data_IF_091974602778
#
_entry.id   IF_091974602778
#
_cell.length_a   1.000
_cell.length_b   1.000
_cell.length_c   1.000
_cell.angle_alpha   90.00
_cell.angle_beta   90.00
_cell.angle_gamma   90.00
#
_symmetry.space_group_name_H-M   'P 1'
#
loop_
_entity.id
_entity.type
_entity.pdbx_description
1 polymer ?
#
# COMPACT_ATOMS: atom_id res chain seq x y z
N UNK A 1 -22.46 34.55 -16.50
CA UNK A 1 -22.08 33.30 -16.72
C UNK A 1 -21.14 33.09 -16.33
N UNK A 2 -20.48 31.77 -15.89
CA UNK A 2 -19.17 31.66 -15.29
C UNK A 2 -18.77 30.53 -17.25
N UNK A 3 -17.92 31.30 -17.85
CA UNK A 3 -16.96 30.33 -19.17
C UNK A 3 -16.50 28.12 -18.65
N UNK A 4 -17.52 28.28 -19.12
CA UNK A 4 -17.09 26.19 -19.31
C UNK A 4 -15.63 26.30 -19.21
N UNK A 5 -14.90 24.98 -18.97
CA UNK A 5 -13.41 25.43 -19.06
C UNK A 5 -12.78 24.96 -20.63
N UNK A 6 -13.69 24.55 -21.60
CA UNK A 6 -13.22 24.71 -22.93
C UNK A 6 -13.83 26.06 -23.70
N UNK A 7 -14.61 27.17 -23.22
CA UNK A 7 -14.63 28.27 -23.42
C UNK A 7 -13.32 29.39 -22.95
N UNK A 8 -12.90 28.88 -21.61
CA UNK A 8 -11.58 29.63 -21.10
C UNK A 8 -10.66 28.98 -21.88
N UNK A 9 -10.40 27.99 -22.58
CA UNK A 9 -9.16 27.26 -23.16
C UNK A 9 -9.67 28.47 -24.81
N UNK A 10 -10.56 28.38 -25.17
CA UNK A 10 -10.98 29.38 -26.60
C UNK A 10 -10.53 30.68 -26.00
N UNK A 11 -10.94 31.26 -24.95
CA UNK A 11 -10.44 32.47 -24.98
C UNK A 11 -9.10 32.74 -24.98
N UNK A 12 -8.24 31.80 -24.13
CA UNK A 12 -6.16 32.16 -23.84
C UNK A 12 -6.19 31.92 -24.94
N UNK A 13 -6.74 31.13 -26.16
CA UNK A 13 -5.95 30.85 -27.50
C UNK A 13 -6.24 32.02 -28.32
N UNK A 14 -7.42 32.48 -28.33
CA UNK A 14 -7.96 33.61 -29.06
C UNK A 14 -7.07 34.83 -28.12
N UNK A 15 -6.95 34.78 -27.16
CA UNK A 15 -5.89 36.50 -26.56
C UNK A 15 -4.35 36.19 -27.00
N UNK A 16 -4.01 35.03 -27.06
CA UNK A 16 -3.03 35.14 -27.47
C UNK A 16 -2.50 35.13 -29.26
N UNK A 17 -3.46 34.66 -29.68
CA UNK A 17 -3.72 34.71 -31.68
C UNK A 17 -3.46 36.29 -31.74
N UNK A 18 -4.20 37.17 -30.88
CA UNK A 18 -4.59 38.38 -31.42
C UNK A 18 -3.11 39.77 -30.62
N UNK A 19 -2.93 39.23 -29.37
CA UNK A 19 -1.69 40.30 -28.76
C UNK A 19 -0.19 39.61 -28.79
N UNK A 20 0.01 38.21 -29.20
CA UNK A 20 1.36 38.17 -29.08
C UNK A 20 2.08 38.57 -29.99
N UNK A 21 3.43 39.22 -29.73
CA UNK A 21 3.99 40.36 -30.26
C UNK A 21 3.74 41.69 -30.45
N UNK A 22 2.45 42.15 -30.14
CA UNK A 22 1.85 43.27 -29.78
C UNK A 22 2.38 44.20 -28.54
N UNK A 23 1.93 45.50 -28.22
CA UNK A 23 2.44 45.89 -26.94
C UNK A 23 1.65 45.38 -25.77
N UNK A 24 0.66 44.49 -25.71
CA UNK A 24 0.42 43.74 -24.58
C UNK A 24 0.67 42.55 -24.76
N UNK A 25 2.06 41.69 -25.19
CA UNK A 25 2.26 40.89 -25.17
C UNK A 25 2.56 40.06 -23.67
N UNK A 26 3.55 41.19 -23.00
CA UNK A 26 4.19 40.90 -22.00
C UNK A 26 2.83 40.54 -20.87
N UNK A 27 1.70 41.25 -21.14
CA UNK A 27 0.11 40.71 -20.69
C UNK A 27 -0.13 39.30 -20.29
N UNK A 28 -0.19 39.41 -21.86
CA UNK A 28 -1.04 38.36 -21.79
C UNK A 28 0.34 36.88 -21.53
N UNK A 29 1.82 37.29 -21.81
CA UNK A 29 2.33 36.32 -21.93
C UNK A 29 2.86 36.16 -19.88
N UNK A 30 2.20 36.45 -19.25
CA UNK A 30 2.76 36.75 -18.17
C UNK A 30 1.70 37.09 -16.83
N UNK A 31 1.33 38.39 -16.49
CA UNK A 31 0.28 38.71 -15.21
C UNK A 31 -1.11 38.55 -15.64
N UNK A 32 -1.17 38.13 -16.69
CA UNK A 32 -3.27 37.85 -17.05
C UNK A 32 -3.63 36.67 -16.46
N UNK A 33 -2.36 35.82 -16.76
CA UNK A 33 -2.80 34.17 -16.86
C UNK A 33 -2.18 33.65 -14.91
N UNK A 34 -1.48 34.87 -14.63
CA UNK A 34 -0.36 33.93 -13.64
C UNK A 34 -1.06 33.81 -11.92
N UNK A 35 -2.46 33.68 -12.19
CA UNK A 35 -2.97 33.20 -10.70
C UNK A 35 -3.60 31.57 -11.00
N UNK A 36 -3.65 30.60 -12.51
CA UNK A 36 -3.24 29.72 -12.70
C UNK A 36 -1.92 28.95 -13.06
N UNK A 37 -0.92 29.83 -13.14
CA UNK A 37 0.26 29.60 -12.89
C UNK A 37 0.22 28.29 -11.30
N UNK A 38 1.82 27.23 -11.53
CA UNK A 38 2.16 26.81 -10.42
C UNK A 38 2.70 27.29 -9.34
N UNK A 39 2.50 28.92 -9.16
CA UNK A 39 3.32 29.53 -7.76
C UNK A 39 2.26 30.19 -7.33
N UNK A 40 1.33 29.96 -7.62
CA UNK A 40 0.12 30.61 -6.73
C UNK A 40 -0.61 29.87 -6.01
N UNK A 41 -1.18 30.10 -5.28
CA UNK A 41 -1.28 29.71 -3.62
C UNK A 41 -2.45 28.47 -3.87
N UNK A 42 -3.40 28.23 -5.14
CA UNK A 42 -4.30 27.44 -5.01
C UNK A 42 -3.87 26.06 -5.37
N UNK A 43 -2.64 26.23 -5.81
CA UNK A 43 -1.42 25.03 -6.30
C UNK A 43 -0.51 24.38 -5.34
N UNK A 44 -0.45 24.56 -3.97
CA UNK A 44 0.03 24.33 -2.94
C UNK A 44 -1.26 22.94 -2.07
N UNK A 45 -0.34 22.26 -1.55
CA UNK A 45 -0.73 20.58 -0.91
C UNK A 45 -1.74 21.61 0.40
N UNK A 46 -1.29 21.86 1.07
CA UNK A 46 -2.68 22.83 2.33
C UNK A 46 -1.90 24.34 2.25
N UNK A 47 -3.38 25.23 1.96
CA UNK A 47 -3.18 26.42 1.96
C UNK A 47 -2.72 27.50 3.10
N UNK A 48 -3.54 26.53 3.97
CA UNK A 48 -3.49 26.76 6.02
C UNK A 48 -2.51 26.74 6.71
N UNK A 49 -1.16 26.16 5.86
CA UNK A 49 0.20 26.37 6.00
C UNK A 49 0.45 27.58 5.86
N UNK A 50 0.28 28.45 4.49
CA UNK A 50 1.01 29.30 4.24
C UNK A 50 0.50 30.37 4.48
N UNK A 51 -0.90 30.97 4.21
CA UNK A 51 -1.48 31.51 3.58
C UNK A 51 -2.78 32.13 5.02
N UNK A 52 -2.83 33.56 5.62
CA UNK A 52 -3.73 34.08 6.33
C UNK A 52 -4.33 35.41 6.05
N UNK A 53 -5.57 35.60 6.27
CA UNK A 53 -5.85 36.68 6.03
C UNK A 53 -6.71 37.65 7.28
N UNK A 54 -5.57 38.27 8.44
CA UNK A 54 -5.84 39.02 9.53
C UNK A 54 -7.09 39.84 8.95
N UNK A 55 -8.44 40.33 9.72
CA UNK A 55 -9.16 41.17 10.09
C UNK A 55 -9.14 42.22 10.97
N UNK A 56 -9.28 43.19 11.01
CA UNK A 56 -9.18 44.56 12.02
C UNK A 56 -9.59 44.10 13.60
N UNK A 57 -11.03 42.88 13.58
CA UNK A 57 -11.30 42.70 14.69
C UNK A 57 -10.74 41.78 15.54
N UNK A 58 -9.38 41.11 14.54
CA UNK A 58 -8.36 39.74 15.29
C UNK A 58 -8.87 38.69 14.30
N UNK A 59 -10.16 38.68 13.68
CA UNK A 59 -10.24 37.26 13.14
C UNK A 59 -9.44 36.85 11.86
N UNK A 60 -8.72 35.48 11.66
CA UNK A 60 -8.21 35.13 11.18
C UNK A 60 -8.55 33.86 10.40
N UNK A 61 -8.39 34.15 8.64
CA UNK A 61 -9.69 33.56 7.80
C UNK A 61 -8.30 32.73 6.97
N UNK A 62 -8.21 31.74 5.92
CA UNK A 62 -7.64 31.60 4.81
C UNK A 62 -6.70 32.70 4.18
N UNK A 63 -7.85 33.06 3.32
CA UNK A 63 -7.44 34.38 2.21
C UNK A 63 -8.49 34.92 2.38
N UNK A 64 -8.76 36.15 1.34
CA UNK A 64 -9.82 36.98 0.36
C UNK A 64 -10.99 36.18 0.58
N UNK A 65 -10.65 35.27 -0.30
CA UNK A 65 -12.07 34.40 -0.67
C UNK A 65 -12.67 33.63 0.17
N UNK A 66 -12.03 33.26 1.36
CA UNK A 66 -12.39 32.41 1.95
C UNK A 66 -12.90 33.57 3.57
N UNK A 67 -13.05 34.33 3.35
CA UNK A 67 -13.27 36.23 4.20
C UNK A 67 -14.72 35.74 4.90
N UNK A 68 -15.12 35.86 5.74
CA UNK A 68 -16.76 35.58 6.21
C UNK A 68 -17.50 34.36 6.25
N UNK A 69 -16.57 33.30 5.80
CA UNK A 69 -17.06 31.75 5.73
C UNK A 69 -16.28 31.11 6.67
N UNK A 70 -17.09 30.03 7.32
CA UNK A 70 -16.98 29.64 8.84
C UNK A 70 -16.70 28.66 8.03
N UNK A 71 -16.18 28.06 7.48
CA UNK A 71 -15.46 26.50 6.84
C UNK A 71 -13.97 27.23 6.77
N UNK A 72 -13.68 28.51 6.69
CA UNK A 72 -12.23 28.99 6.66
C UNK A 72 -11.75 29.99 7.32
N UNK A 73 -12.55 30.06 8.74
CA UNK A 73 -12.11 30.81 9.69
C UNK A 73 -11.45 30.11 10.33
N UNK A 74 -9.88 30.51 10.97
CA UNK A 74 -8.48 29.44 11.79
C UNK A 74 -9.21 29.99 13.19
N UNK A 75 -9.72 31.53 13.64
CA UNK A 75 -9.38 31.80 15.27
C UNK A 75 -9.44 33.23 14.99
N UNK A 76 -9.36 33.63 16.58
CA UNK A 76 -8.74 35.15 16.48
C UNK A 76 -7.81 35.48 17.54
N UNK A 77 -6.66 36.21 16.63
CA UNK A 77 -5.25 36.50 17.57
C UNK A 77 -5.08 37.07 18.62
N UNK A 78 -6.44 37.75 19.29
CA UNK A 78 -6.54 38.05 20.66
C UNK A 78 -6.97 36.90 21.48
N UNK A 79 -7.26 36.11 21.23
CA UNK A 79 -8.35 34.68 21.80
C UNK A 79 -7.68 33.45 21.83
N UNK A 80 -7.07 33.42 20.67
CA UNK A 80 -6.38 32.18 20.69
C UNK A 80 -4.96 32.22 20.42
N UNK A 81 -4.35 31.25 21.16
CA UNK A 81 -3.06 30.97 20.41
C UNK A 81 -2.32 30.78 19.08
N UNK A 82 -1.33 30.93 18.71
CA UNK A 82 -0.58 31.07 17.71
C UNK A 82 -0.91 29.44 16.71
N UNK A 83 -0.30 28.47 17.86
CA UNK A 83 -0.31 27.08 17.46
C UNK A 83 -1.79 26.47 17.61
N UNK A 84 -2.84 27.04 18.06
CA UNK A 84 -4.26 26.89 17.74
C UNK A 84 -5.10 27.69 16.28
N UNK A 85 -4.39 28.38 15.60
CA UNK A 85 -4.54 28.79 15.08
C UNK A 85 -4.41 28.38 13.76
N UNK A 86 -2.86 27.82 13.59
CA UNK A 86 -2.02 27.20 12.56
C UNK A 86 -2.90 25.86 12.22
N UNK A 87 -2.66 25.08 14.33
CA UNK A 87 -3.72 23.64 14.00
C UNK A 87 -5.16 23.65 13.42
N UNK A 88 -5.71 24.92 13.45
CA UNK A 88 -7.26 25.03 13.26
C UNK A 88 -7.21 25.23 11.58
N UNK A 89 -6.28 25.97 10.92
CA UNK A 89 -5.76 26.73 9.55
C UNK A 89 -5.48 25.29 8.64
N UNK A 90 -4.66 24.43 9.12
CA UNK A 90 -4.48 22.97 8.31
C UNK A 90 -5.83 21.94 8.47
N UNK A 91 -6.11 21.53 9.22
CA UNK A 91 -7.35 21.22 9.70
C UNK A 91 -8.61 21.40 9.02
N UNK A 92 -9.02 23.07 8.91
CA UNK A 92 -9.77 23.56 7.78
C UNK A 92 -9.78 23.28 6.43
N UNK A 93 -8.41 23.52 6.14
CA UNK A 93 -8.42 23.47 4.50
C UNK A 93 -8.24 21.70 4.10
N UNK A 94 -7.74 21.04 4.76
CA UNK A 94 -7.95 19.46 4.68
C UNK A 94 -9.29 18.91 4.45
N UNK A 95 -9.41 19.35 5.89
CA UNK A 95 -11.46 18.86 5.67
C UNK A 95 -12.35 19.29 4.24
N UNK A 96 -11.75 20.85 3.68
CA UNK A 96 -12.55 21.39 2.75
C UNK A 96 -11.81 20.86 1.67
N UNK A 97 -10.78 20.13 1.80
CA UNK A 97 -10.47 19.19 0.49
C UNK A 97 -11.26 18.25 0.19
N UNK A 98 -11.46 18.11 1.21
CA UNK A 98 -11.70 16.08 1.24
C UNK A 98 -14.05 15.92 1.25
N UNK A 99 -14.11 17.41 0.94
CA UNK A 99 -15.81 17.36 1.03
C UNK A 99 -16.21 16.33 -0.22
N UNK A 100 -15.23 16.02 -1.27
CA UNK A 100 -15.94 15.25 -2.40
C UNK A 100 -14.42 14.48 -2.37
N UNK A 101 -15.01 13.10 -3.02
CA UNK A 101 -13.60 12.56 -3.94
C UNK A 101 -12.57 13.34 -4.76
N UNK A 102 -11.79 11.95 -4.59
CA UNK A 102 -10.70 12.62 -5.47
C UNK A 102 -10.99 12.20 -7.05
N UNK A 103 -11.25 13.08 -7.78
CA UNK A 103 -11.35 13.08 -9.21
C UNK A 103 -10.26 11.96 -10.10
N UNK A 104 -10.80 10.97 -10.73
CA UNK A 104 -10.01 9.97 -11.58
C UNK A 104 -8.46 10.57 -12.38
N UNK A 105 -9.89 11.79 -12.80
CA UNK A 105 -8.98 12.71 -13.72
C UNK A 105 -7.14 13.43 -13.38
N UNK A 106 -8.24 13.91 -11.97
CA UNK A 106 -6.55 14.29 -11.33
C UNK A 106 -5.37 12.76 -10.95
N UNK A 107 -5.96 11.55 -10.75
CA UNK A 107 -5.03 10.58 -10.65
C UNK A 107 -4.07 10.31 -11.82
N UNK A 108 -4.76 10.19 -12.64
CA UNK A 108 -4.12 10.41 -14.09
C UNK A 108 -3.37 11.26 -15.19
N UNK A 109 -3.65 12.39 -14.38
CA UNK A 109 -3.43 13.70 -15.79
C UNK A 109 -1.89 13.99 -16.10
N UNK A 110 -0.98 13.97 -14.35
CA UNK A 110 0.39 13.49 -14.97
C UNK A 110 0.85 15.16 -14.57
N UNK A 111 -0.08 15.86 -13.94
CA UNK A 111 0.15 17.23 -13.65
C UNK A 111 -0.13 17.68 -11.66
N UNK A 112 -0.82 16.82 -11.17
CA UNK A 112 -0.73 16.83 -10.07
C UNK A 112 -0.08 17.66 -9.54
N UNK A 113 1.54 17.06 -9.26
CA UNK A 113 2.94 17.58 -8.89
C UNK A 113 2.32 18.94 -8.83
N UNK A 114 1.75 19.94 -9.75
CA UNK A 114 1.74 21.32 -9.98
C UNK A 114 0.43 21.57 -9.39
N UNK A 115 -0.85 20.82 -9.98
CA UNK A 115 -2.03 21.72 -9.65
C UNK A 115 -2.69 21.39 -8.28
N UNK A 116 -2.36 20.37 -7.62
CA UNK A 116 -2.69 19.91 -6.47
C UNK A 116 -4.39 19.74 -6.43
N UNK A 117 -5.14 19.74 -7.59
CA UNK A 117 -6.60 20.13 -6.95
C UNK A 117 -7.12 21.55 -7.31
N UNK A 118 -6.52 22.18 -6.97
CA UNK A 118 -6.90 23.95 -6.99
C UNK A 118 -7.52 24.10 -5.74
N UNK A 119 -7.76 24.92 -5.82
CA UNK A 119 -8.59 25.78 -4.57
C UNK A 119 -9.89 25.23 -4.31
N UNK A 120 -9.41 24.79 -2.34
CA UNK A 120 -10.87 24.12 -1.90
C UNK A 120 -11.69 25.20 -1.72
N UNK A 121 -11.47 26.12 -2.03
CA UNK A 121 -13.01 27.27 -1.62
C UNK A 121 -13.51 27.42 -3.04
N UNK A 122 -12.94 27.20 -4.33
CA UNK A 122 -13.63 27.42 -5.18
C UNK A 122 -14.28 25.59 -5.97
N UNK A 123 -13.76 24.83 -5.44
CA UNK A 123 -14.19 23.69 -5.82
C UNK A 123 -15.48 23.34 -5.31
N UNK A 124 -15.34 23.60 -3.96
CA UNK A 124 -16.70 23.61 -2.81
C UNK A 124 -17.72 24.75 -3.18
N UNK A 125 -17.40 25.90 -3.61
CA UNK A 125 -18.55 27.02 -4.20
C UNK A 125 -19.02 26.47 -5.91
N UNK A 126 -18.51 25.60 -6.43
CA UNK A 126 -18.71 24.93 -7.51
C UNK A 126 -19.51 23.63 -7.36
N UNK A 127 -19.30 23.23 -6.48
CA UNK A 127 -20.07 21.59 -6.25
C UNK A 127 -18.80 20.60 -7.18
N UNK A 128 -18.26 21.32 -7.64
CA UNK A 128 -17.14 19.90 -8.17
C UNK A 128 -15.84 19.54 -7.13
N UNK A 129 -15.47 18.64 -7.86
CA UNK A 129 -14.09 17.38 -7.27
C UNK A 129 -12.72 17.95 -8.11
N UNK A 130 -12.50 18.46 -8.78
CA UNK A 130 -11.25 19.15 -9.69
C UNK A 130 -11.39 20.70 -9.56
N UNK A 131 -10.35 21.32 -10.02
CA UNK A 131 -10.25 22.65 -10.46
C UNK A 131 -11.14 22.89 -11.27
N UNK A 132 -11.63 24.00 -11.57
CA UNK A 132 -12.69 24.74 -12.94
C UNK A 132 -11.74 25.19 -13.90
N UNK A 133 -10.19 25.29 -13.80
CA UNK A 133 -9.28 25.99 -14.64
C UNK A 133 -8.62 24.73 -14.97
N UNK A 134 -9.08 23.13 -15.12
CA UNK A 134 -8.41 22.18 -15.29
C UNK A 134 -7.79 22.53 -16.94
N UNK A 135 -8.70 22.66 -17.92
CA UNK A 135 -7.83 22.34 -18.96
C UNK A 135 -7.06 23.21 -19.21
N UNK A 136 -7.34 24.78 -18.69
CA UNK A 136 -6.93 26.34 -18.50
C UNK A 136 -5.25 25.71 -18.35
N UNK A 137 -4.93 25.44 -17.44
CA UNK A 137 -3.91 25.20 -16.35
C UNK A 137 -2.98 23.79 -17.42
N UNK A 138 -3.77 22.83 -18.16
CA UNK A 138 -2.76 21.83 -19.03
C UNK A 138 -2.75 22.69 -20.02
N UNK A 139 -3.10 23.45 -20.25
CA UNK A 139 -3.22 23.92 -21.88
C UNK A 139 -1.71 25.15 -21.71
N UNK A 140 -1.89 25.65 -20.06
CA UNK A 140 -0.90 26.97 -20.20
C UNK A 140 0.60 25.76 -19.88
N UNK A 141 0.31 24.97 -18.94
CA UNK A 141 1.22 23.90 -18.62
C UNK A 141 2.40 23.65 -20.46
N UNK A 142 1.64 23.53 -21.13
CA UNK A 142 1.94 22.62 -22.58
C UNK A 142 3.01 24.00 -23.27
N UNK A 143 2.36 24.84 -23.22
CA UNK A 143 3.13 26.34 -23.96
C UNK A 143 3.84 26.83 -22.62
N UNK A 144 3.80 26.31 -21.68
CA UNK A 144 5.40 26.67 -20.92
C UNK A 144 6.19 25.96 -20.70
N UNK A 145 6.14 24.36 -21.50
CA UNK A 145 7.07 23.18 -21.13
C UNK A 145 7.23 22.55 -20.03
N UNK A 146 6.48 22.52 -19.46
CA UNK A 146 6.08 21.85 -18.17
C UNK A 146 5.71 20.20 -18.62
N UNK A 147 6.74 19.49 -18.42
CA UNK A 147 6.64 18.08 -18.21
C UNK A 147 5.06 17.25 -17.57
N UNK A 148 5.14 16.29 -17.92
CA UNK A 148 4.07 15.35 -17.28
C UNK A 148 5.02 15.11 -16.32
N UNK A 149 5.01 14.40 -15.01
CA UNK A 149 5.26 13.75 -13.88
C UNK A 149 5.47 12.27 -14.61
N UNK A 150 6.66 12.35 -14.53
CA UNK A 150 7.17 10.46 -15.28
C UNK A 150 7.15 9.55 -13.78
N UNK A 151 6.84 10.06 -12.93
CA UNK A 151 6.29 9.36 -11.03
C UNK A 151 5.08 9.79 -10.36
N UNK A 152 4.77 9.67 -12.03
CA UNK A 152 2.91 10.35 -11.60
C UNK A 152 2.04 9.30 -10.33
N UNK A 153 2.73 8.03 -10.28
CA UNK A 153 2.29 7.05 -9.23
C UNK A 153 2.53 7.20 -7.57
N UNK A 154 4.00 7.51 -7.80
CA UNK A 154 4.58 8.25 -6.55
C UNK A 154 3.89 9.62 -5.72
N UNK A 155 4.17 10.65 -6.81
CA UNK A 155 3.37 11.70 -6.70
C UNK A 155 1.93 11.75 -5.89
N UNK A 156 1.03 10.96 -7.18
CA UNK A 156 -0.27 10.50 -6.40
C UNK A 156 -0.82 9.98 -4.94
N UNK A 157 0.53 9.37 -4.65
CA UNK A 157 0.69 8.24 -3.57
C UNK A 157 0.83 9.45 -2.29
N UNK A 158 1.87 9.99 -2.91
CA UNK A 158 2.27 11.10 -1.66
C UNK A 158 1.26 11.80 -1.49
N UNK A 159 0.67 12.38 -2.53
CA UNK A 159 -0.80 13.48 -2.34
C UNK A 159 -1.83 12.63 -1.69
N UNK A 160 -2.30 11.73 -1.64
CA UNK A 160 -3.15 10.80 -1.25
C UNK A 160 -3.17 10.66 0.20
N UNK A 161 -1.70 10.39 0.41
CA UNK A 161 -1.25 10.07 2.21
C UNK A 161 -1.55 11.16 3.05
N UNK A 162 -1.02 12.78 2.16
CA UNK A 162 -0.78 13.64 3.17
C UNK A 162 -2.01 14.52 2.94
N UNK A 163 -2.98 14.00 1.72
CA UNK A 163 -4.24 15.58 1.61
C UNK A 163 -5.58 15.13 1.23
N UNK A 164 -5.37 13.62 1.51
CA UNK A 164 -6.87 13.05 1.56
C UNK A 164 -7.52 11.71 2.50
N UNK A 165 -8.86 11.80 2.71
CA UNK A 165 -9.07 10.70 3.83
C UNK A 165 -8.62 9.75 3.06
N UNK A 166 -9.21 9.39 2.12
CA UNK A 166 -9.10 7.99 1.34
C UNK A 166 -7.99 7.30 1.48
N UNK A 167 -8.03 5.93 1.34
CA UNK A 167 -6.91 4.80 1.67
C UNK A 167 -5.84 5.23 0.67
N UNK A 168 -5.10 5.50 1.09
CA UNK A 168 -3.69 5.41 0.44
C UNK A 168 -2.97 4.19 -0.20
N UNK A 169 -3.55 3.22 0.23
CA UNK A 169 -2.78 1.30 -0.26
C UNK A 169 -3.28 1.06 -1.67
N UNK A 170 -4.56 1.41 -2.23
CA UNK A 170 -4.86 1.03 -3.58
C UNK A 170 -3.07 2.12 -4.47
N UNK A 171 -2.78 2.97 -4.10
CA UNK A 171 -2.25 4.14 -4.84
C UNK A 171 -0.77 3.99 -4.44
N UNK A 172 -0.29 2.88 -3.80
CA UNK A 172 0.98 2.65 -3.24
C UNK A 172 1.65 2.19 -5.13
N UNK A 173 2.34 3.02 -5.10
CA UNK A 173 3.88 2.92 -6.52
C UNK A 173 4.01 1.22 -6.40
N UNK A 174 3.50 0.89 -7.63
CA UNK A 174 4.42 -0.66 -8.01
C UNK A 174 5.76 -0.14 -8.30
N UNK A 175 6.53 -0.43 -7.23
CA UNK A 175 8.54 -0.49 -7.95
C UNK A 175 8.04 -1.30 -9.19
N UNK A 176 8.19 -1.03 -10.14
CA UNK A 176 8.19 -1.66 -11.87
C UNK A 176 10.19 -1.25 -11.22
N UNK A 177 10.73 -2.57 -10.87
CA UNK A 177 12.21 -2.64 -11.65
C UNK A 177 12.31 -3.04 -12.84
N UNK A 178 12.90 -2.32 -13.59
CA UNK A 178 13.05 -2.57 -15.47
C UNK A 178 13.70 -3.35 -15.55
N UNK A 179 14.49 -3.66 -14.93
CA UNK A 179 15.70 -4.92 -14.95
C UNK A 179 15.44 -6.32 -14.96
N UNK A 180 14.43 -6.79 -14.28
CA UNK A 180 13.95 -7.87 -14.21
C UNK A 180 12.47 -8.04 -14.16
N UNK A 181 12.11 -9.21 -14.29
CA UNK A 181 10.16 -9.39 -13.69
C UNK A 181 10.35 -9.40 -12.17
N UNK A 182 9.14 -8.29 -11.60
CA UNK A 182 8.54 -8.92 -10.20
C UNK A 182 7.97 -10.18 -10.31
N UNK A 183 7.59 -10.49 -9.12
CA UNK A 183 7.44 -11.75 -8.83
C UNK A 183 5.71 -12.00 -9.04
N UNK A 184 5.19 -11.14 -8.53
CA UNK A 184 3.73 -11.51 -9.53
C UNK A 184 3.15 -11.39 -10.95
N UNK A 185 4.38 -11.06 -11.82
CA UNK A 185 4.57 -11.00 -13.42
C UNK A 185 5.33 -12.65 -13.27
N UNK A 186 6.51 -13.11 -12.43
CA UNK A 186 6.66 -14.46 -12.68
C UNK A 186 5.42 -15.44 -12.42
N UNK A 187 4.92 -15.11 -11.45
CA UNK A 187 3.75 -16.23 -10.77
C UNK A 187 2.96 -16.31 -12.03
N UNK A 188 2.35 -15.10 -12.69
CA UNK A 188 1.49 -15.17 -13.78
C UNK A 188 2.15 -16.09 -14.82
N UNK A 189 3.02 -15.80 -15.36
CA UNK A 189 3.51 -16.59 -16.41
C UNK A 189 3.89 -18.01 -15.95
N UNK A 190 3.70 -18.59 -14.96
CA UNK A 190 3.92 -19.84 -14.52
C UNK A 190 2.88 -20.41 -14.13
N UNK A 191 1.85 -21.08 -14.67
CA UNK A 191 0.44 -21.47 -14.25
C UNK A 191 0.90 -22.52 -12.94
N UNK A 192 2.02 -22.94 -12.46
CA UNK A 192 2.27 -23.99 -11.71
C UNK A 192 2.71 -23.22 -10.01
N UNK A 193 3.51 -22.11 -10.07
CA UNK A 193 3.80 -21.27 -9.17
C UNK A 193 2.48 -20.94 -8.51
N UNK A 194 1.45 -20.90 -8.80
CA UNK A 194 0.25 -20.37 -8.16
C UNK A 194 -0.31 -20.84 -7.19
N UNK A 195 0.13 -22.36 -7.11
CA UNK A 195 0.00 -22.81 -5.90
C UNK A 195 1.08 -22.77 -4.47
N UNK A 196 1.73 -22.45 -5.03
CA UNK A 196 2.91 -21.86 -3.90
C UNK A 196 2.48 -20.78 -3.07
N UNK A 197 1.86 -19.79 -4.29
CA UNK A 197 1.67 -18.40 -3.63
C UNK A 197 -0.07 -18.25 -3.52
N UNK A 198 -1.15 -19.08 -3.20
CA UNK A 198 -2.00 -19.15 -3.20
C UNK A 198 -3.25 -18.97 -1.93
N UNK A 199 -3.10 -17.84 -1.28
CA UNK A 199 -3.33 -17.30 -0.22
C UNK A 199 -4.68 -18.36 0.44
N UNK A 200 -4.95 -18.82 -0.37
CA UNK A 200 -6.70 -19.56 0.41
C UNK A 200 -6.27 -21.26 0.54
N UNK A 201 -5.20 -21.65 0.05
CA UNK A 201 -4.74 -23.26 0.10
C UNK A 201 -4.27 -23.45 1.58
N UNK A 202 -3.94 -23.02 2.59
CA UNK A 202 -3.56 -22.98 4.31
C UNK A 202 -4.64 -22.15 4.80
N UNK A 203 -5.48 -22.67 5.92
CA UNK A 203 -6.13 -22.26 7.24
C UNK A 203 -5.11 -22.64 8.74
N UNK A 204 -4.76 -21.96 9.44
CA UNK A 204 -4.19 -22.45 10.66
C UNK A 204 -5.60 -22.28 11.82
N UNK A 205 -6.04 -23.02 12.57
CA UNK A 205 -6.99 -22.87 13.79
C UNK A 205 -5.99 -23.02 14.98
N UNK A 206 -6.02 -21.88 15.55
CA UNK A 206 -5.81 -21.79 16.95
C UNK A 206 -6.94 -21.83 18.32
N UNK A 207 -7.21 -22.64 18.43
CA UNK A 207 -8.40 -23.34 19.29
C UNK A 207 -9.68 -22.81 18.41
N UNK A 208 -10.47 -21.58 18.62
CA UNK A 208 -11.42 -21.43 18.46
C UNK A 208 -11.44 -20.38 17.00
N UNK A 209 -9.95 -19.85 17.28
CA UNK A 209 -9.96 -18.94 15.67
C UNK A 209 -8.69 -19.40 14.39
N UNK A 210 -9.66 -18.82 13.55
CA UNK A 210 -8.75 -19.48 12.03
C UNK A 210 -8.03 -18.37 11.29
N UNK A 211 -6.79 -18.72 11.00
CA UNK A 211 -5.75 -17.72 10.35
C UNK A 211 -5.67 -17.98 8.80
N UNK A 212 -6.14 -16.99 7.94
CA UNK A 212 -5.37 -17.27 6.35
C UNK A 212 -4.03 -17.61 6.21
N UNK A 213 -3.71 -18.22 5.71
CA UNK A 213 -1.83 -18.18 5.70
C UNK A 213 -2.07 -17.80 4.50
N UNK A 214 -0.53 -17.11 4.14
CA UNK A 214 -0.16 -16.48 3.06
C UNK A 214 1.23 -16.56 3.09
N UNK A 215 2.03 -16.70 1.79
CA UNK A 215 3.36 -15.88 1.67
C UNK A 215 4.46 -15.06 2.36
N UNK A 216 5.19 -15.23 2.77
CA UNK A 216 5.53 -13.95 3.89
C UNK A 216 6.13 -13.26 3.05
N UNK A 217 6.61 -13.60 1.80
CA UNK A 217 7.03 -12.57 0.29
C UNK A 217 5.94 -11.63 -0.03
N UNK A 218 4.86 -12.13 -0.17
CA UNK A 218 3.83 -11.71 -0.46
C UNK A 218 2.46 -10.78 0.49
N UNK A 219 3.17 -11.18 1.63
CA UNK A 219 2.41 -9.92 2.79
C UNK A 219 2.35 -9.02 2.96
N UNK A 220 1.54 -8.07 2.73
CA UNK A 220 1.25 -6.32 3.51
C UNK A 220 1.81 -6.33 4.44
N UNK A 221 1.47 -7.12 5.97
CA UNK A 221 1.36 -7.28 7.09
C UNK A 221 1.45 -7.96 7.76
N UNK A 222 2.38 -7.93 8.65
CA UNK A 222 3.07 -8.70 9.79
C UNK A 222 1.91 -8.95 10.51
N UNK A 223 1.52 -10.18 10.83
CA UNK A 223 1.00 -11.20 11.56
C UNK A 223 1.87 -12.14 12.53
N UNK A 224 1.22 -11.29 14.24
CA UNK A 224 1.72 -12.11 15.22
C UNK A 224 0.98 -12.88 16.38
N UNK A 225 1.11 -14.40 16.28
CA UNK A 225 0.50 -15.07 17.11
C UNK A 225 1.11 -15.58 18.09
N UNK A 226 0.29 -15.41 19.61
CA UNK A 226 1.11 -15.71 21.09
C UNK A 226 0.26 -17.64 20.98
N UNK A 227 1.44 -18.44 21.30
CA UNK A 227 0.57 -19.45 21.63
C UNK A 227 1.36 -19.99 22.87
N UNK A 228 0.41 -20.54 23.68
CA UNK A 228 0.76 -21.45 25.02
C UNK A 228 0.36 -22.56 24.68
N UNK A 229 0.83 -23.54 26.07
CA UNK A 229 0.92 -24.88 26.48
C UNK A 229 -0.58 -25.17 26.34
N UNK A 230 -1.31 -24.42 26.92
CA UNK A 230 -3.23 -24.98 26.80
C UNK A 230 -3.42 -24.99 25.34
N UNK A 231 -2.70 -24.27 24.29
CA UNK A 231 -3.68 -23.95 23.18
C UNK A 231 -3.72 -24.95 22.24
N UNK A 232 -4.82 -25.90 21.27
CA UNK A 232 -4.55 -26.31 20.53
C UNK A 232 -4.56 -25.86 18.97
N UNK A 233 -3.75 -26.37 18.15
CA UNK A 233 -3.04 -26.26 16.62
C UNK A 233 -3.72 -26.83 16.00
N UNK A 234 -4.62 -26.46 14.75
CA UNK A 234 -4.49 -27.43 13.87
C UNK A 234 -4.63 -26.46 12.33
N UNK A 235 -4.18 -27.63 11.69
CA UNK A 235 -3.98 -26.97 10.34
C UNK A 235 -4.26 -27.77 9.33
N UNK A 236 -5.23 -26.93 8.29
CA UNK A 236 -5.99 -27.32 7.51
C UNK A 236 -4.93 -27.06 5.78
N UNK A 237 -5.23 -28.46 4.89
CA UNK A 237 -4.66 -27.66 4.04
C UNK A 237 -5.69 -28.43 2.61
N UNK A 238 -6.23 -27.37 1.72
CA UNK A 238 -6.91 -27.87 0.53
C UNK A 238 -6.67 -29.23 0.04
N UNK A 239 -7.45 -29.98 -0.39
CA UNK A 239 -7.32 -31.76 -0.58
C UNK A 239 -6.55 -31.39 -2.44
N UNK A 240 -6.97 -30.84 -2.84
CA UNK A 240 -6.13 -30.35 -4.57
C UNK A 240 -4.93 -30.35 -4.49
N UNK A 241 -4.39 -29.72 -3.43
CA UNK A 241 -2.41 -29.66 -3.64
C UNK A 241 -1.69 -30.91 -3.16
N UNK A 242 -2.08 -31.82 -2.88
CA UNK A 242 -1.39 -32.82 -2.48
C UNK A 242 -1.09 -33.52 -4.00
N UNK A 243 -2.21 -33.21 -5.10
CA UNK A 243 -2.09 -33.75 -6.54
C UNK A 243 -1.44 -32.22 -7.67
N UNK A 244 -1.10 -31.22 -7.18
CA UNK A 244 -0.31 -30.13 -7.50
C UNK A 244 0.39 -30.54 -7.84
N UNK A 245 1.69 -30.76 -9.24
CA UNK A 245 2.67 -30.82 -9.23
C UNK A 245 3.22 -31.86 -9.17
N UNK A 246 1.97 -33.02 -8.49
CA UNK A 246 2.89 -34.14 -8.32
C UNK A 246 2.35 -36.11 -9.16
N UNK A 247 3.57 -36.29 -10.00
CA UNK A 247 2.53 -37.26 -10.66
C UNK A 247 2.55 -38.33 -10.04
N UNK A 248 2.91 -38.46 -8.40
CA UNK A 248 2.85 -39.19 -7.39
C UNK A 248 1.77 -39.27 -6.27
N UNK A 249 0.38 -38.87 -6.44
CA UNK A 249 -0.03 -38.28 -5.11
C UNK A 249 -0.28 -38.86 -3.50
N UNK A 250 -0.04 -40.00 -4.26
CA UNK A 250 0.06 -41.09 -2.93
C UNK A 250 1.42 -41.03 -1.86
N UNK A 251 2.56 -40.61 -2.61
CA UNK A 251 3.96 -40.61 -2.12
C UNK A 251 3.91 -39.00 -1.73
N UNK A 252 2.75 -38.06 -1.94
CA UNK A 252 2.84 -36.61 -1.44
C UNK A 252 2.47 -36.57 0.24
N UNK A 253 3.17 -35.24 0.82
CA UNK A 253 3.18 -34.85 2.12
C UNK A 253 2.72 -33.77 2.44
N UNK A 254 2.17 -33.51 3.55
CA UNK A 254 1.63 -32.14 4.24
C UNK A 254 3.17 -31.70 4.44
N UNK A 255 4.08 -30.73 4.13
CA UNK A 255 5.36 -30.90 4.98
C UNK A 255 5.63 -29.36 5.50
N UNK A 256 5.81 -29.40 6.29
CA UNK A 256 6.08 -28.67 7.96
C UNK A 256 7.53 -28.34 8.31
N UNK A 257 8.22 -26.86 8.41
CA UNK A 257 8.79 -26.42 8.62
C UNK A 257 9.00 -25.71 9.76
N UNK A 258 9.68 -25.92 10.62
CA UNK A 258 9.78 -25.13 12.06
C UNK A 258 11.03 -24.51 12.41
N UNK A 259 11.07 -23.14 12.66
CA UNK A 259 12.38 -22.33 12.51
C UNK A 259 11.95 -21.61 13.73
N UNK A 260 13.31 -21.49 14.61
CA UNK A 260 13.56 -20.31 15.86
C UNK A 260 13.93 -19.37 15.27
N UNK A 261 13.38 -18.11 16.51
CA UNK A 261 14.02 -17.03 16.33
C UNK A 261 15.22 -16.36 16.46
N UNK A 262 16.28 -17.14 16.86
CA UNK A 262 17.30 -17.73 17.08
C UNK A 262 18.52 -17.88 15.93
N UNK A 263 18.99 -16.84 15.39
CA UNK A 263 19.50 -16.65 14.22
C UNK A 263 21.26 -17.62 13.75
N UNK A 264 21.32 -18.07 12.73
CA UNK A 264 22.34 -19.57 12.26
C UNK A 264 23.05 -18.58 11.44
N UNK A 265 24.59 -18.80 11.23
CA UNK A 265 25.31 -17.87 10.00
C UNK A 265 25.74 -19.28 9.54
N UNK A 266 25.95 -19.72 8.13
CA UNK A 266 26.45 -21.00 7.44
C UNK A 266 27.01 -20.59 6.00
N UNK A 267 27.55 -21.60 5.52
CA UNK A 267 26.81 -21.55 3.89
C UNK A 267 28.17 -21.12 3.19
N UNK A 268 28.91 -20.82 2.13
CA UNK A 268 30.00 -20.18 1.62
C UNK A 268 29.46 -18.78 1.38
N UNK A 269 28.48 -18.40 1.22
CA UNK A 269 27.97 -16.77 1.33
C UNK A 269 27.80 -16.13 2.81
N UNK A 270 27.81 -17.07 3.96
CA UNK A 270 27.93 -16.41 5.28
C UNK A 270 26.38 -15.81 5.67
N UNK A 271 25.40 -16.45 5.05
CA UNK A 271 24.58 -16.14 5.24
C UNK A 271 23.63 -16.34 6.70
N UNK A 272 23.36 -14.97 7.07
CA UNK A 272 22.64 -15.43 8.49
C UNK A 272 20.69 -15.25 7.70
N UNK A 273 20.45 -16.65 9.05
CA UNK A 273 19.25 -16.79 8.77
C UNK A 273 18.47 -17.78 10.49
N UNK A 274 17.47 -17.83 10.39
CA UNK A 274 16.19 -18.34 11.13
C UNK A 274 17.01 -19.79 11.51
N UNK A 275 17.06 -20.49 12.47
CA UNK A 275 17.60 -21.73 13.08
C UNK A 275 16.47 -22.29 12.55
N UNK A 276 16.61 -23.71 11.71
CA UNK A 276 15.38 -24.86 11.27
C UNK A 276 16.12 -25.41 12.82
N UNK A 277 14.63 -25.60 13.24
CA UNK A 277 14.35 -26.59 14.44
C UNK A 277 13.77 -28.16 14.10
N UNK A 278 13.28 -28.35 13.36
CA UNK A 278 12.38 -29.11 12.86
C UNK A 278 11.78 -29.60 11.63
N UNK A 279 11.61 -30.75 10.79
CA UNK A 279 10.62 -30.77 9.26
C UNK A 279 10.20 -31.85 9.96
N UNK A 280 8.70 -31.60 9.73
CA UNK A 280 7.72 -32.79 9.64
C UNK A 280 6.90 -33.27 8.19
N UNK A 281 6.70 -34.53 7.80
CA UNK A 281 5.71 -34.84 6.65
C UNK A 281 5.28 -35.87 7.09
N UNK A 282 3.61 -35.01 6.60
CA UNK A 282 2.43 -36.03 7.14
C UNK A 282 2.21 -36.79 5.76
N UNK A 283 2.13 -37.69 5.18
CA UNK A 283 2.19 -38.63 3.51
C UNK A 283 0.35 -38.84 3.33
N UNK A 284 -0.18 -38.27 2.36
CA UNK A 284 -1.22 -38.12 2.12
C UNK A 284 -2.29 -39.72 2.57
N UNK A 285 -1.55 -40.45 2.26
CA UNK A 285 -2.11 -42.09 3.53
C UNK A 285 -2.81 -42.21 4.86
N UNK A 286 -1.67 -40.99 5.64
CA UNK A 286 -2.10 -40.24 7.08
C UNK A 286 -3.11 -39.40 6.69
N UNK A 287 -3.26 -38.58 6.28
CA UNK A 287 -4.44 -37.44 6.19
C UNK A 287 -5.93 -37.74 5.30
N UNK A 288 -5.63 -38.94 4.52
CA UNK A 288 -7.22 -39.43 4.06
C UNK A 288 -7.85 -40.28 5.68
N UNK A 289 -6.73 -40.79 6.31
CA UNK A 289 -7.60 -41.17 7.32
C UNK A 289 -8.04 -40.41 8.23
N UNK A 290 -7.51 -38.90 8.23
CA UNK A 290 -8.38 -38.41 9.22
C UNK A 290 -9.33 -37.31 8.90
N UNK A 291 -10.63 -37.19 8.96
CA UNK A 291 -11.90 -36.83 9.01
C UNK A 291 -11.74 -35.26 9.15
N UNK A 292 -11.67 -34.29 8.42
CA UNK A 292 -11.68 -33.06 8.27
C UNK A 292 -12.98 -32.28 9.04
N UNK A 293 -13.41 -31.41 9.59
CA UNK A 293 -14.35 -30.39 9.64
C UNK A 293 -14.64 -29.77 9.11
N UNK A 294 -13.83 -29.61 8.11
CA UNK A 294 -13.43 -28.69 7.17
C UNK A 294 -14.20 -28.80 5.81
N UNK A 295 -15.03 -29.04 4.99
CA UNK A 295 -14.98 -29.46 3.41
C UNK A 295 -14.09 -28.91 2.70
N UNK A 296 -13.96 -29.85 2.16
CA UNK A 296 -12.39 -29.26 0.66
C UNK A 296 -11.30 -29.61 1.58
N UNK A 297 -10.78 -29.98 2.53
CA UNK A 297 -9.87 -29.53 3.39
C UNK A 297 -9.27 -31.13 3.94
N UNK A 298 -8.01 -31.24 4.02
CA UNK A 298 -7.19 -31.92 5.14
C UNK A 298 -7.63 -31.36 6.19
N UNK A 299 -6.90 -32.11 7.32
CA UNK A 299 -6.97 -31.32 8.66
C UNK A 299 -5.99 -31.74 9.78
N UNK A 300 -4.98 -31.72 10.11
CA UNK A 300 -4.10 -32.09 10.81
C UNK A 300 -3.59 -31.52 12.30
N UNK A 301 -3.36 -32.40 13.56
CA UNK A 301 -3.26 -32.09 14.74
C UNK A 301 -1.61 -31.52 14.71
N UNK A 302 -1.14 -30.55 15.20
CA UNK A 302 0.04 -30.04 15.00
C UNK A 302 0.62 -29.58 16.33
N UNK A 303 0.02 -29.61 17.54
CA UNK A 303 -0.18 -29.04 18.90
C UNK A 303 0.88 -30.18 19.21
N UNK A 304 1.19 -30.95 19.30
CA UNK A 304 2.92 -31.60 20.07
C UNK A 304 3.69 -31.76 19.44
N UNK A 305 3.62 -31.36 17.99
CA UNK A 305 4.58 -30.94 17.10
C UNK A 305 5.55 -29.55 17.54
N UNK A 306 4.44 -28.75 17.73
CA UNK A 306 5.06 -27.56 18.27
C UNK A 306 5.99 -27.51 19.73
N UNK A 307 4.65 -27.76 20.62
CA UNK A 307 5.47 -28.01 21.69
C UNK A 307 6.46 -28.76 22.07
N UNK A 308 6.93 -29.69 21.29
CA UNK A 308 8.20 -30.54 21.24
C UNK A 308 9.15 -29.84 21.05
N UNK A 309 9.36 -28.51 20.65
CA UNK A 309 10.65 -28.20 20.34
C UNK A 309 10.31 -26.33 21.26
N UNK A 310 9.77 -26.25 22.54
CA UNK A 310 9.59 -25.00 23.48
C UNK A 310 10.50 -24.91 23.62
N UNK A 311 11.64 -25.50 24.06
CA UNK A 311 12.60 -25.04 24.86
C UNK A 311 13.68 -23.87 24.15
N UNK A 312 13.25 -24.89 22.31
CA UNK A 312 14.78 -23.90 21.86
C UNK A 312 13.97 -22.90 21.13
N UNK A 313 12.51 -22.40 21.02
CA UNK A 313 12.24 -20.56 20.71
C UNK A 313 12.59 -19.64 21.36
N UNK A 314 12.53 -18.70 20.86
CA UNK A 314 13.58 -17.32 20.59
C UNK A 314 12.38 -17.12 21.89
N UNK A 315 12.17 -15.78 22.50
CA UNK A 315 11.71 -15.25 23.50
C UNK A 315 11.70 -13.76 23.09
N UNK A 316 12.62 -13.28 22.00
CA UNK A 316 13.12 -12.08 21.98
C UNK A 316 12.47 -12.19 20.50
N UNK A 317 13.09 -12.38 19.31
CA UNK A 317 12.37 -12.69 18.10
C UNK A 317 11.25 -13.42 17.53
N UNK A 318 10.73 -13.38 16.53
CA UNK A 318 9.36 -13.90 16.01
C UNK A 318 9.71 -15.98 15.83
N UNK A 319 9.37 -16.90 16.37
CA UNK A 319 9.31 -18.10 15.31
C UNK A 319 8.75 -18.52 14.45
N UNK A 320 8.87 -19.27 13.69
CA UNK A 320 8.35 -19.22 12.17
C UNK A 320 8.06 -20.53 12.33
N UNK A 321 6.79 -20.76 11.33
CA UNK A 321 6.23 -22.44 10.92
C UNK A 321 5.70 -22.17 9.72
N UNK A 322 6.47 -22.63 8.47
CA UNK A 322 5.50 -22.51 7.11
C UNK A 322 5.24 -23.99 6.31
N UNK A 323 4.22 -23.69 5.81
CA UNK A 323 3.37 -25.15 5.34
C UNK A 323 3.61 -25.16 3.72
N UNK A 324 3.96 -25.93 2.93
CA UNK A 324 4.02 -26.46 1.85
C UNK A 324 3.21 -28.18 1.52
N UNK A 325 3.46 -28.64 0.50
CA UNK A 325 3.57 -29.84 0.04
C UNK A 325 4.92 -30.49 -0.61
N UNK A 326 5.13 -31.42 -0.70
CA UNK A 326 6.79 -32.00 -0.55
C UNK A 326 6.61 -32.08 -2.14
N UNK A 327 5.86 -32.17 -3.06
CA UNK A 327 5.85 -31.91 -5.12
C UNK A 327 6.26 -30.27 -4.90
N UNK A 328 5.28 -29.62 -4.45
CA UNK A 328 5.42 -28.41 -4.59
C UNK A 328 6.47 -27.54 -3.78
N UNK A 329 7.61 -28.37 -2.88
CA UNK A 329 8.30 -27.67 -2.42
C UNK A 329 9.42 -27.62 -3.58
N UNK A 330 9.50 -29.58 -3.95
CA UNK A 330 10.95 -29.60 -5.04
C UNK A 330 10.35 -28.91 -6.51
N UNK A 331 9.47 -28.44 -6.98
CA UNK A 331 8.97 -27.42 -8.24
C UNK A 331 9.50 -26.41 -7.54
N UNK A 332 9.43 -25.44 -6.24
CA UNK A 332 10.23 -24.24 -5.96
C UNK A 332 11.61 -24.19 -5.92
N UNK A 333 12.30 -25.54 -5.48
CA UNK A 333 13.76 -25.16 -5.53
C UNK A 333 14.43 -25.45 -7.23
N UNK A 334 13.31 -26.26 -8.41
CA UNK A 334 13.40 -26.76 -9.35
C UNK A 334 13.78 -25.53 -10.10
N UNK A 335 12.82 -24.66 -9.79
CA UNK A 335 12.41 -23.15 -10.27
C UNK A 335 13.36 -22.25 -10.06
N UNK A 336 13.54 -22.52 -8.49
CA UNK A 336 15.02 -21.53 -8.28
C UNK A 336 16.49 -21.83 -9.38
N UNK A 337 16.68 -22.98 -9.24
CA UNK A 337 17.66 -23.75 -10.06
C UNK A 337 17.79 -23.11 -11.58
N UNK A 338 16.31 -23.50 -12.19
CA UNK A 338 16.24 -22.61 -13.57
C UNK A 338 15.56 -21.67 -13.80
N UNK A 339 16.07 -20.99 -13.04
CA UNK A 339 15.35 -19.70 -13.62
C UNK A 339 16.45 -18.00 -12.25
N UNK A 340 17.14 -17.54 -12.62
CA UNK A 340 17.84 -16.22 -11.48
C UNK A 340 16.54 -15.31 -11.06
N UNK A 341 15.83 -14.77 -12.18
CA UNK A 341 14.88 -14.07 -11.71
C UNK A 341 13.73 -14.41 -10.59
N UNK A 342 13.54 -15.88 -10.61
CA UNK A 342 12.86 -16.39 -9.41
C UNK A 342 13.13 -16.56 -8.81
N UNK A 343 14.51 -16.99 -8.60
CA UNK A 343 15.79 -17.34 -7.61
C UNK A 343 15.63 -16.06 -6.74
N UNK A 344 15.94 -14.74 -7.40
CA UNK A 344 16.38 -13.11 -6.50
C UNK A 344 15.35 -12.96 -6.25
N UNK A 345 13.83 -13.04 -7.00
CA UNK A 345 12.66 -12.60 -6.09
C UNK A 345 12.04 -13.75 -4.89
N UNK A 346 12.32 -14.84 -4.67
CA UNK A 346 12.34 -15.95 -3.58
C UNK A 346 13.40 -16.10 -2.61
N UNK A 347 14.37 -15.62 -2.59
CA UNK A 347 15.38 -15.82 -1.96
C UNK A 347 15.24 -16.22 -0.51
N UNK A 348 13.69 -15.53 0.39
CA UNK A 348 13.34 -16.02 1.31
C UNK A 348 12.48 -17.20 1.00
N UNK A 349 11.79 -18.06 2.09
CA UNK A 349 10.97 -19.33 1.63
C UNK A 349 9.84 -18.44 1.39
N UNK A 350 9.01 -19.08 0.30
CA UNK A 350 7.95 -18.65 -0.25
C UNK A 350 6.51 -19.07 0.08
N UNK A 351 6.62 -20.00 1.26
CA UNK A 351 5.29 -21.15 1.63
C UNK A 351 4.72 -20.18 2.79
N UNK A 352 3.53 -20.63 2.57
CA UNK A 352 2.71 -20.02 3.43
C UNK A 352 3.09 -20.38 4.48
N UNK A 353 3.08 -18.91 5.81
CA UNK A 353 3.64 -19.34 7.15
C UNK A 353 2.82 -18.52 8.14
N UNK A 354 3.00 -18.93 9.72
CA UNK A 354 2.80 -17.90 10.41
C UNK A 354 4.34 -17.46 11.77
N UNK A 355 4.22 -16.48 11.71
CA UNK A 355 4.88 -15.94 12.65
C UNK A 355 4.37 -16.31 13.97
N UNK A 356 5.07 -16.05 15.42
CA UNK A 356 4.41 -16.89 16.67
C UNK A 356 5.25 -16.84 17.57
N UNK A 357 4.83 -16.63 19.28
CA UNK A 357 5.60 -16.25 19.95
C UNK A 357 5.14 -17.62 20.98
N UNK A 358 6.41 -18.18 21.50
CA UNK A 358 5.62 -19.38 22.31
C UNK A 358 5.72 -18.73 23.96
N UNK A 359 4.59 -18.80 24.65
CA UNK A 359 4.45 -18.04 26.18
C UNK A 359 4.40 -18.97 27.12
N UNK A 360 5.30 -19.90 27.63
CA UNK A 360 4.80 -20.71 28.38
C UNK A 360 5.51 -19.98 30.04
N UNK A 361 3.98 -19.81 30.88
CA UNK A 361 4.54 -19.44 32.63
C UNK A 361 5.47 -19.96 33.05
N UNK A 362 6.25 -21.13 33.06
CA UNK A 362 7.42 -21.75 33.61
C UNK A 362 8.78 -21.27 33.20
N UNK A 363 9.14 -20.05 31.85
CA UNK A 363 10.19 -19.50 31.58
C UNK A 363 10.38 -18.24 32.66
N UNK A 364 9.99 -18.47 34.07
CA UNK A 364 11.42 -17.64 35.01
C UNK A 364 12.86 -18.22 34.46
N UNK A 365 13.07 -16.84 33.80
CA UNK A 365 14.71 -16.80 33.89
C UNK A 365 15.61 -17.21 35.13
#
# INVERSE_FOLDING_TARGET
HHLSEDEQVKFYKKMHEEFDGSDLDYGVNGPWFDEFGPEYCSNCDNCGEKFFLLEKNGDIYSCVRGQKNKDYYYGNIFKNTVSEILDTARKKIFLNHNKESLNEECIKCGYLYLCKTGCPFVKNNYQTNKSYTCKLQQQMYKDRNYPKDERNDETVYEYVNNMRKESSAPYIPKTKNSLYPDLEDIIKSDEKLKYIYDPTSFILKLNNHEYSLSSQILKRTRELIYITPKDKITIYMRKNLISEQCDYPENNSLYMMLLSGNLVTYGDENRTKQRHLATSQIYKGVLDNIKSDKEGYYCYDITNFIKEYKDLYSLENANNIFFTTQSLRDYHYTKQKNNAYYHIQAINLPFQNIEFYYLDKELKR
#
